data_IF_092007863236
#
_entry.id   IF_092007863236
#
_cell.length_a   1.000
_cell.length_b   1.000
_cell.length_c   1.000
_cell.angle_alpha   90.00
_cell.angle_beta   90.00
_cell.angle_gamma   90.00
#
_symmetry.space_group_name_H-M   'P 1'
#
loop_
_entity.id
_entity.type
_entity.pdbx_description
1 polymer ?
#
# COMPACT_ATOMS: atom_id res chain seq x y z
N UNK A 1 -6.59 -13.97 28.34
CA UNK A 1 -6.45 -15.13 28.53
C UNK A 1 -6.79 -15.09 26.94
N UNK A 2 -6.04 -14.86 25.56
CA UNK A 2 -6.82 -14.74 24.17
C UNK A 2 -6.51 -16.33 23.77
N UNK A 3 -7.08 -17.01 23.36
CA UNK A 3 -6.74 -18.05 22.66
C UNK A 3 -7.08 -18.00 21.47
N UNK A 4 -5.90 -18.72 20.71
CA UNK A 4 -5.71 -18.53 19.65
C UNK A 4 -6.75 -19.63 18.64
N UNK A 5 -7.89 -19.43 17.91
CA UNK A 5 -8.53 -20.07 16.84
C UNK A 5 -7.39 -20.85 15.96
N UNK A 6 -7.60 -21.97 15.71
CA UNK A 6 -6.86 -22.55 14.90
C UNK A 6 -7.26 -22.51 13.13
N UNK A 7 -5.99 -21.59 12.70
CA UNK A 7 -5.87 -22.07 11.29
C UNK A 7 -7.21 -21.54 10.22
N UNK A 8 -7.35 -20.14 10.85
CA UNK A 8 -8.44 -19.61 9.47
C UNK A 8 -7.85 -17.69 9.93
N UNK A 9 -7.10 -17.99 9.08
CA UNK A 9 -7.20 -16.56 9.05
C UNK A 9 -8.29 -15.39 8.08
N UNK A 10 -9.38 -15.47 8.76
CA UNK A 10 -10.46 -15.07 7.49
C UNK A 10 -10.59 -13.49 7.48
N UNK A 11 -9.49 -13.28 6.87
CA UNK A 11 -10.07 -11.71 6.75
C UNK A 11 -9.66 -11.18 5.08
N UNK A 12 -11.21 -11.68 4.44
CA UNK A 12 -10.61 -11.46 3.03
C UNK A 12 -9.59 -11.26 2.24
N UNK A 13 -8.87 -12.06 1.80
CA UNK A 13 -7.53 -11.76 0.36
C UNK A 13 -8.24 -10.53 -0.12
N UNK A 14 -7.41 -9.39 -0.40
CA UNK A 14 -7.88 -8.39 -1.12
C UNK A 14 -6.79 -9.21 -2.04
N UNK A 15 -7.34 -9.70 -3.25
CA UNK A 15 -6.16 -9.86 -4.48
C UNK A 15 -5.80 -8.52 -4.92
N UNK A 16 -4.57 -8.67 -5.29
CA UNK A 16 -3.30 -7.62 -5.69
C UNK A 16 -3.99 -6.60 -6.77
N UNK A 17 -4.37 -5.62 -6.49
CA UNK A 17 -5.15 -4.61 -7.48
C UNK A 17 -3.97 -3.31 -7.70
N UNK A 18 -3.99 -3.07 -8.64
CA UNK A 18 -2.80 -1.83 -9.31
C UNK A 18 -3.85 -0.58 -8.69
N UNK A 19 -3.79 -0.04 -7.49
CA UNK A 19 -4.31 0.91 -6.99
C UNK A 19 -4.35 2.58 -7.48
N UNK A 20 -2.93 2.55 -7.92
CA UNK A 20 -2.32 3.48 -9.21
C UNK A 20 -3.01 3.87 -10.71
N UNK A 21 -3.34 2.77 -11.36
CA UNK A 21 -4.09 2.97 -12.31
C UNK A 21 -5.36 3.17 -12.01
N UNK A 22 -5.69 2.87 -11.03
CA UNK A 22 -7.55 3.25 -10.35
C UNK A 22 -6.98 4.64 -10.25
N UNK A 23 -6.27 5.61 -9.80
CA UNK A 23 -6.19 6.43 -9.71
C UNK A 23 -5.96 7.54 -10.65
N UNK A 24 -5.36 6.72 -11.68
CA UNK A 24 -5.57 7.51 -13.38
C UNK A 24 -6.50 7.38 -14.09
N UNK A 25 -7.44 6.44 -13.76
CA UNK A 25 -8.55 6.54 -14.23
C UNK A 25 -9.60 7.44 -13.53
N UNK A 26 -9.28 8.27 -12.49
CA UNK A 26 -10.23 9.11 -11.78
C UNK A 26 -9.53 10.51 -12.04
N UNK A 27 -8.30 10.56 -12.88
CA UNK A 27 -7.71 11.73 -12.74
C UNK A 27 -6.52 12.23 -12.08
N UNK A 28 -6.49 11.42 -11.32
CA UNK A 28 -5.90 11.68 -10.73
C UNK A 28 -3.79 10.83 -10.45
N UNK A 29 -2.67 11.31 -10.09
CA UNK A 29 -1.80 10.63 -10.32
C UNK A 29 -1.48 9.54 -9.75
N UNK A 30 -0.93 8.14 -10.19
CA UNK A 30 -1.07 6.94 -9.53
C UNK A 30 0.58 6.68 -9.46
N UNK A 31 0.85 6.27 -8.31
CA UNK A 31 2.54 6.07 -8.36
C UNK A 31 2.68 4.81 -7.73
N UNK A 32 3.27 3.60 -7.95
CA UNK A 32 3.47 2.55 -7.41
C UNK A 32 4.70 2.14 -6.69
N UNK A 33 5.07 1.83 -5.41
CA UNK A 33 5.88 1.41 -4.86
C UNK A 33 5.86 -0.03 -4.52
N UNK A 34 6.73 -0.61 -4.98
CA UNK A 34 6.83 -2.33 -4.89
C UNK A 34 8.41 -2.68 -4.16
N UNK A 35 9.27 -1.95 -4.27
CA UNK A 35 10.31 -1.95 -3.22
C UNK A 35 10.27 -0.81 -2.23
N UNK A 36 10.84 -0.98 -0.91
CA UNK A 36 11.53 0.06 -0.45
C UNK A 36 12.26 1.34 -0.60
N UNK A 37 13.52 0.64 -1.53
CA UNK A 37 14.41 1.68 -2.26
C UNK A 37 13.53 2.79 -3.10
N UNK A 38 12.30 2.76 -3.48
CA UNK A 38 11.60 3.72 -3.87
C UNK A 38 10.93 4.71 -3.33
N UNK A 39 10.25 4.53 -2.33
CA UNK A 39 10.19 5.19 -0.97
C UNK A 39 10.50 6.59 -1.24
N UNK A 40 11.43 6.58 -1.15
CA UNK A 40 11.67 8.22 -0.96
C UNK A 40 11.43 9.27 -1.86
N UNK A 41 12.19 8.05 -3.46
CA UNK A 41 11.56 9.12 -4.80
C UNK A 41 10.06 9.30 -4.99
N UNK A 42 9.40 8.22 -4.87
CA UNK A 42 8.07 8.33 -5.56
C UNK A 42 7.31 9.17 -4.37
N UNK A 43 7.57 9.71 -3.06
CA UNK A 43 7.40 10.74 -2.31
C UNK A 43 8.13 12.39 -2.48
N UNK A 44 8.74 12.18 -2.97
CA UNK A 44 9.55 13.13 -3.56
C UNK A 44 8.95 13.40 -4.96
N UNK A 45 8.82 12.76 -5.44
CA UNK A 45 7.75 13.14 -6.88
C UNK A 45 6.38 13.39 -6.53
N UNK A 46 5.77 12.91 -5.60
CA UNK A 46 4.37 13.21 -4.82
C UNK A 46 4.37 14.64 -4.99
N UNK A 47 5.27 14.72 -3.99
CA UNK A 47 4.92 16.15 -2.88
C UNK A 47 5.31 17.16 -4.13
N UNK A 48 6.05 17.14 -5.70
CA UNK A 48 6.24 17.97 -6.43
C UNK A 48 5.29 18.65 -7.47
N UNK A 49 4.12 17.26 -7.67
CA UNK A 49 3.11 17.80 -8.16
C UNK A 49 1.67 18.57 -7.32
N UNK A 50 1.35 19.05 -8.15
CA UNK A 50 0.05 20.17 -7.89
C UNK A 50 -1.09 19.51 -7.96
N UNK A 51 -1.25 18.39 -8.29
CA UNK A 51 -2.45 17.02 -8.31
C UNK A 51 -2.96 16.19 -7.01
N UNK A 52 -3.53 15.82 -6.87
CA UNK A 52 -3.68 14.73 -6.22
C UNK A 52 -3.17 13.41 -6.13
N UNK A 53 -2.59 12.80 -5.65
CA UNK A 53 -1.52 11.45 -5.81
C UNK A 53 -1.72 10.52 -4.97
N UNK A 54 -1.92 9.17 -5.30
CA UNK A 54 -1.89 8.27 -4.57
C UNK A 54 -0.75 7.53 -4.93
N UNK A 55 -0.19 6.98 -3.69
CA UNK A 55 0.72 5.82 -3.53
C UNK A 55 0.30 4.82 -3.19
N UNK A 56 0.48 3.63 -4.15
CA UNK A 56 0.35 2.40 -3.91
C UNK A 56 1.39 1.30 -3.57
N UNK A 57 1.68 1.43 -1.90
CA UNK A 57 2.72 0.76 -1.66
C UNK A 57 2.75 -0.95 -1.43
N UNK A 58 3.32 -1.95 -1.78
CA UNK A 58 3.61 -2.75 -1.53
C UNK A 58 4.27 -3.61 -0.29
N UNK A 59 3.58 -3.86 0.75
CA UNK A 59 3.97 -4.01 1.27
C UNK A 59 4.16 -5.87 2.26
N UNK A 60 4.50 -6.31 2.77
CA UNK A 60 4.17 -7.91 3.39
C UNK A 60 3.18 -8.14 4.05
N UNK A 61 2.27 -8.83 4.03
CA UNK A 61 1.08 -9.24 4.78
C UNK A 61 1.22 -9.72 6.22
N UNK A 62 2.80 -9.94 6.63
CA UNK A 62 3.25 -10.90 7.99
C UNK A 62 3.48 -9.22 8.58
N UNK A 63 3.19 -7.88 8.30
CA UNK A 63 4.28 -6.75 8.97
C UNK A 63 3.51 -6.84 10.29
N UNK A 64 3.97 -7.19 11.38
CA UNK A 64 3.79 -7.08 12.50
C UNK A 64 4.01 -5.70 13.23
N UNK A 65 3.74 -4.73 13.40
CA UNK A 65 3.95 -3.16 14.22
C UNK A 65 4.65 -3.69 15.10
N UNK A 66 6.33 -3.42 15.14
CA UNK A 66 6.90 -3.26 16.14
C UNK A 66 6.26 -2.15 17.45
N UNK A 67 5.93 -2.49 18.51
CA UNK A 67 5.44 -1.69 19.78
C UNK A 67 6.50 -1.27 20.08
N UNK A 68 5.86 0.17 20.26
CA UNK A 68 7.01 0.95 20.93
C UNK A 68 6.43 1.92 21.83
#
# INVERSE_FOLDING_TARGET
EQAWYEGSFSASELQSMDFAKVAEGLGCVGIRVEQPGEMEEALREALTLEKPVVLDVITDDESTPSVN
#
